data_IF_083608395264
#
_entry.id   IF_083608395264
#
_cell.length_a   1.000
_cell.length_b   1.000
_cell.length_c   1.000
_cell.angle_alpha   90.00
_cell.angle_beta   90.00
_cell.angle_gamma   90.00
#
_symmetry.space_group_name_H-M   'P 1'
#
loop_
_entity.id
_entity.type
_entity.pdbx_description
1 polymer ?
#
# COMPACT_ATOMS: atom_id res chain seq x y z
N UNK A 1 -38.34 -34.14 -49.74
CA UNK A 1 -37.15 -34.01 -48.57
C UNK A 1 -36.69 -32.36 -48.49
N UNK A 2 -37.12 -31.98 -47.06
CA UNK A 2 -37.20 -30.67 -46.63
C UNK A 2 -35.67 -30.76 -46.29
N UNK A 3 -34.44 -30.04 -46.31
CA UNK A 3 -33.64 -29.86 -45.91
C UNK A 3 -33.28 -28.90 -44.75
N UNK A 4 -33.41 -29.09 -43.44
CA UNK A 4 -33.40 -27.97 -42.47
C UNK A 4 -31.61 -27.78 -42.27
N UNK A 5 -31.71 -26.51 -42.74
CA UNK A 5 -30.34 -25.61 -42.48
C UNK A 5 -30.22 -25.04 -40.57
N UNK A 6 -29.62 -25.75 -39.92
CA UNK A 6 -28.96 -25.45 -38.69
C UNK A 6 -27.86 -24.09 -38.92
N UNK A 7 -28.43 -23.03 -38.48
CA UNK A 7 -27.60 -21.68 -37.89
C UNK A 7 -26.63 -22.04 -36.76
N UNK A 8 -25.34 -21.98 -36.67
CA UNK A 8 -24.97 -22.14 -35.64
C UNK A 8 -24.30 -20.68 -35.29
N UNK A 9 -24.99 -20.37 -34.13
CA UNK A 9 -25.43 -18.97 -33.81
C UNK A 9 -23.80 -19.33 -32.62
N UNK A 10 -22.77 -18.26 -33.11
CA UNK A 10 -21.45 -18.30 -32.20
C UNK A 10 -21.20 -17.24 -31.84
N UNK A 11 -21.70 -17.61 -30.46
CA UNK A 11 -21.87 -16.53 -29.14
C UNK A 11 -20.55 -15.62 -29.23
N UNK A 12 -20.42 -14.90 -29.36
CA UNK A 12 -18.98 -13.82 -29.02
C UNK A 12 -18.91 -13.44 -27.78
N UNK A 13 -18.25 -14.44 -26.67
CA UNK A 13 -17.93 -14.05 -25.54
C UNK A 13 -17.59 -12.20 -25.34
N UNK A 14 -17.88 -11.45 -25.53
CA UNK A 14 -16.66 -10.05 -24.99
C UNK A 14 -16.93 -10.51 -23.62
N UNK A 15 -15.19 -10.12 -23.45
CA UNK A 15 -14.66 -10.32 -22.00
C UNK A 15 -14.82 -8.94 -22.14
N UNK A 16 -15.68 -8.36 -20.53
CA UNK A 16 -15.92 -7.24 -19.55
C UNK A 16 -14.40 -6.88 -19.92
N UNK A 17 -14.21 -5.43 -20.83
CA UNK A 17 -13.18 -4.49 -20.92
C UNK A 17 -12.66 -3.69 -19.24
N UNK A 18 -11.85 -3.52 -19.08
CA UNK A 18 -11.64 -3.02 -17.78
C UNK A 18 -11.65 -1.84 -18.37
N UNK A 19 -12.57 -1.11 -17.63
CA UNK A 19 -12.89 0.68 -17.75
C UNK A 19 -12.95 1.46 -16.32
N UNK A 20 -11.79 2.02 -16.62
CA UNK A 20 -10.93 2.71 -15.18
C UNK A 20 -11.24 4.13 -15.60
N UNK A 21 -11.47 5.01 -14.92
CA UNK A 21 -11.49 6.46 -14.80
C UNK A 21 -11.34 7.08 -13.41
N UNK A 22 -10.28 7.94 -13.53
CA UNK A 22 -9.97 9.20 -12.08
C UNK A 22 -11.12 9.99 -12.09
N UNK A 23 -11.89 9.81 -11.06
CA UNK A 23 -13.04 11.21 -10.16
C UNK A 23 -12.14 11.79 -9.12
N UNK A 24 -12.36 12.87 -9.26
CA UNK A 24 -11.33 14.06 -8.32
C UNK A 24 -11.23 15.09 -8.26
N UNK A 25 -11.45 16.23 -7.55
CA UNK A 25 -10.60 17.68 -7.46
C UNK A 25 -9.47 17.66 -6.99
N UNK A 26 -8.63 18.65 -7.44
CA UNK A 26 -7.42 18.86 -6.89
C UNK A 26 -7.73 19.83 -5.47
N UNK A 27 -8.68 20.40 -5.62
CA UNK A 27 -9.70 21.23 -4.33
C UNK A 27 -10.53 19.97 -4.17
N UNK A 28 -10.16 19.22 -2.89
CA UNK A 28 -11.16 18.00 -2.17
C UNK A 28 -10.37 17.07 -1.64
N UNK A 29 -9.01 17.58 -1.60
CA UNK A 29 -7.79 16.26 -0.72
C UNK A 29 -8.32 15.22 -0.73
N UNK A 30 -8.92 14.64 -2.19
CA UNK A 30 -8.71 13.47 -2.86
C UNK A 30 -9.15 12.71 -3.82
N UNK A 31 -8.60 11.66 -4.76
CA UNK A 31 -8.84 11.61 -5.99
C UNK A 31 -8.87 9.74 -6.02
N UNK A 32 -10.23 9.66 -6.30
CA UNK A 32 -10.52 8.17 -6.38
C UNK A 32 -10.17 7.35 -8.07
N UNK A 33 -9.88 6.41 -8.02
CA UNK A 33 -9.99 5.25 -9.22
C UNK A 33 -11.02 4.70 -9.17
N UNK A 34 -11.99 4.28 -10.01
CA UNK A 34 -12.87 3.95 -10.09
C UNK A 34 -12.97 3.24 -11.44
N UNK A 35 -13.16 1.92 -11.16
CA UNK A 35 -13.04 0.50 -11.51
C UNK A 35 -14.59 0.04 -12.25
N UNK A 36 -15.38 -0.02 -13.67
CA UNK A 36 -16.48 -0.79 -14.10
C UNK A 36 -17.05 0.18 -12.95
N UNK A 37 -17.68 1.60 -12.16
CA UNK A 37 -18.35 1.87 -11.48
C UNK A 37 -17.87 1.99 -10.24
N UNK A 38 -17.08 1.02 -9.88
CA UNK A 38 -16.51 0.41 -7.88
C UNK A 38 -15.28 1.38 -7.85
N UNK A 39 -15.39 1.94 -6.69
CA UNK A 39 -13.96 3.06 -6.03
C UNK A 39 -13.31 1.75 -5.65
N UNK A 40 -11.98 1.60 -6.48
CA UNK A 40 -10.97 0.52 -6.27
C UNK A 40 -9.94 0.90 -5.26
N UNK A 41 -9.79 2.33 -4.92
CA UNK A 41 -8.56 3.21 -4.67
C UNK A 41 -9.27 4.57 -4.68
N UNK A 42 -8.47 5.37 -3.28
CA UNK A 42 -8.80 6.68 -2.50
C UNK A 42 -7.23 6.97 -2.13
N UNK A 43 -6.43 8.16 -3.22
CA UNK A 43 -5.39 8.74 -2.71
C UNK A 43 -5.60 10.12 -1.91
N UNK A 44 -4.98 10.24 -1.08
CA UNK A 44 -5.14 11.51 0.35
C UNK A 44 -4.07 12.35 -0.80
N UNK A 45 -4.97 13.54 -1.11
CA UNK A 45 -3.99 14.85 -1.30
C UNK A 45 -4.30 16.11 -0.77
N UNK A 46 -4.92 15.73 0.68
CA UNK A 46 -4.86 17.16 1.76
C UNK A 46 -4.16 18.10 1.36
N UNK A 47 -4.39 19.45 0.67
CA UNK A 47 -3.49 20.62 1.07
C UNK A 47 -3.16 20.72 2.84
N UNK A 48 -1.79 20.99 3.27
CA UNK A 48 -1.25 21.36 4.28
C UNK A 48 -2.12 22.19 5.36
N UNK A 49 -2.52 21.82 6.41
CA UNK A 49 -3.30 22.74 7.35
C UNK A 49 -2.52 22.62 8.77
N UNK A 50 -1.98 23.29 9.41
CA UNK A 50 -0.94 23.59 10.60
C UNK A 50 -2.54 23.30 11.59
N UNK A 51 -3.69 23.88 11.53
CA UNK A 51 -4.33 23.98 12.50
C UNK A 51 -5.25 22.22 12.29
N UNK A 52 -5.09 21.92 11.20
CA UNK A 52 -6.23 20.57 11.23
C UNK A 52 -4.67 19.23 10.54
N UNK A 53 -3.24 19.09 11.46
CA UNK A 53 -2.33 18.85 10.85
C UNK A 53 -2.41 17.20 10.39
N UNK A 54 -3.46 16.89 11.72
CA UNK A 54 -3.14 14.68 11.24
C UNK A 54 -4.07 14.82 10.10
N UNK A 55 -5.00 15.30 9.67
CA UNK A 55 -5.51 15.10 8.93
C UNK A 55 -4.42 15.49 7.32
N UNK A 56 -3.96 16.13 7.28
CA UNK A 56 -3.54 16.70 6.28
C UNK A 56 -1.90 16.58 5.88
N UNK A 57 -1.15 16.08 7.20
CA UNK A 57 0.68 16.00 7.05
C UNK A 57 0.61 14.88 6.38
N UNK A 58 0.24 13.93 6.02
CA UNK A 58 0.78 12.68 4.96
C UNK A 58 -0.09 12.16 4.14
N UNK A 59 0.16 11.64 2.99
CA UNK A 59 -0.36 11.25 1.28
C UNK A 59 -0.25 9.40 1.65
N UNK A 60 -1.20 8.69 1.32
CA UNK A 60 -1.53 7.85 1.89
C UNK A 60 -2.85 7.35 0.44
N UNK A 61 -2.76 6.34 0.44
CA UNK A 61 -3.69 5.62 -0.88
C UNK A 61 -4.61 4.60 0.48
N UNK A 62 -6.35 4.47 0.15
CA UNK A 62 -6.61 3.55 0.55
C UNK A 62 -6.99 2.71 -0.58
N UNK A 63 -7.26 1.23 0.02
CA UNK A 63 -7.63 0.17 -0.68
C UNK A 63 -9.29 0.04 -0.26
N UNK A 64 -10.30 0.15 -1.29
CA UNK A 64 -11.61 0.01 -1.03
C UNK A 64 -12.30 -1.40 -1.05
N UNK A 65 -13.28 -1.63 -0.50
CA UNK A 65 -14.26 -3.17 -0.48
C UNK A 65 -14.22 -3.29 -1.76
N UNK A 66 -14.77 -4.50 -1.83
CA UNK A 66 -15.37 -4.94 -3.43
C UNK A 66 -16.57 -5.02 -4.12
N UNK A 67 -17.63 -4.06 -3.52
CA UNK A 67 -18.54 -3.43 -3.78
C UNK A 67 -18.08 -1.83 -4.01
N UNK A 68 -17.41 -1.34 -3.85
CA UNK A 68 -16.52 0.26 -3.88
C UNK A 68 -16.87 0.93 -2.77
N UNK A 69 -17.49 0.56 -1.87
CA UNK A 69 -18.92 0.99 -0.67
C UNK A 69 -18.12 1.84 0.35
N UNK A 70 -16.69 1.20 0.84
CA UNK A 70 -16.17 1.65 1.78
C UNK A 70 -14.64 1.65 1.85
N UNK A 71 -13.83 2.35 2.38
CA UNK A 71 -12.08 2.00 2.47
C UNK A 71 -12.57 0.67 3.62
N UNK A 72 -10.81 -0.37 3.37
CA UNK A 72 -11.34 -1.12 3.67
C UNK A 72 -10.04 -1.22 5.11
N UNK A 73 -8.83 0.32 4.79
CA UNK A 73 -7.98 0.44 5.05
C UNK A 73 -8.36 1.86 6.12
N UNK A 74 -7.08 2.14 6.97
CA UNK A 74 -7.19 2.78 8.00
C UNK A 74 -7.29 4.16 7.59
N UNK A 75 -7.76 5.57 7.91
CA UNK A 75 -7.23 7.02 7.90
C UNK A 75 -7.01 7.80 8.92
N UNK A 76 -6.84 9.20 9.34
CA UNK A 76 -6.37 9.82 10.56
C UNK A 76 -7.57 8.94 11.81
N UNK A 77 -7.17 9.36 13.09
CA UNK A 77 -8.29 9.32 14.22
C UNK A 77 -8.02 7.72 14.77
N UNK A 78 -8.50 7.72 15.40
CA UNK A 78 -8.43 6.17 16.03
C UNK A 78 -7.46 5.47 16.89
N UNK A 79 -6.67 4.38 17.25
CA UNK A 79 -5.96 3.73 17.74
C UNK A 79 -4.67 4.20 16.61
N UNK A 80 -3.46 4.40 17.38
CA UNK A 80 -2.14 4.65 16.10
C UNK A 80 -2.68 5.42 15.33
N UNK A 81 -2.90 6.65 15.48
CA UNK A 81 -3.42 7.36 14.33
C UNK A 81 -2.22 7.69 13.42
N UNK A 82 -0.81 7.62 13.32
CA UNK A 82 -0.13 7.69 12.47
C UNK A 82 0.27 6.77 11.12
N UNK A 83 -0.28 5.41 11.89
CA UNK A 83 -0.26 4.26 10.76
C UNK A 83 -1.97 4.40 10.42
N UNK A 84 -1.71 5.04 8.61
CA UNK A 84 -2.48 4.88 7.47
C UNK A 84 -2.33 4.01 6.28
N UNK A 85 -3.41 3.80 5.34
CA UNK A 85 -3.63 2.94 4.23
C UNK A 85 -2.23 2.36 4.07
N UNK A 86 -2.04 2.88 2.32
CA UNK A 86 -0.58 2.28 1.81
C UNK A 86 0.21 3.75 1.79
N UNK A 87 1.08 3.85 2.95
CA UNK A 87 2.18 4.94 2.78
C UNK A 87 3.76 3.92 2.98
N UNK A 88 4.76 4.96 2.67
CA UNK A 88 5.99 4.79 2.92
C UNK A 88 6.63 5.88 3.97
N UNK A 89 7.11 5.62 4.87
CA UNK A 89 8.16 6.49 5.48
C UNK A 89 8.97 5.69 6.78
N UNK A 90 9.72 6.69 7.74
CA UNK A 90 10.99 6.05 8.30
C UNK A 90 10.76 7.16 9.35
N UNK A 91 10.72 6.54 10.49
CA UNK A 91 10.53 7.27 11.95
C UNK A 91 11.86 7.72 12.21
N UNK A 92 12.88 7.89 11.76
CA UNK A 92 14.21 8.31 12.04
C UNK A 92 15.25 8.89 10.85
N UNK A 93 15.11 10.02 10.25
CA UNK A 93 15.14 10.28 8.60
C UNK A 93 16.06 11.47 9.26
N UNK A 94 17.33 10.61 8.85
CA UNK A 94 18.83 11.80 9.01
C UNK A 94 19.24 13.00 8.17
N UNK A 95 18.37 13.79 8.02
CA UNK A 95 19.21 14.78 7.26
C UNK A 95 19.97 15.77 7.42
N UNK A 96 21.33 15.66 7.32
CA UNK A 96 22.61 16.45 7.86
C UNK A 96 22.73 16.01 9.91
N UNK A 97 22.47 16.65 10.47
CA UNK A 97 22.37 16.81 12.35
C UNK A 97 21.24 16.79 12.43
N UNK A 98 19.98 16.75 11.46
CA UNK A 98 18.46 16.68 12.21
C UNK A 98 17.97 15.64 11.47
N UNK A 99 16.90 14.98 12.85
CA UNK A 99 16.49 13.35 12.68
C UNK A 99 14.71 14.08 12.38
N UNK A 100 13.87 13.56 11.31
CA UNK A 100 12.97 13.98 11.18
C UNK A 100 12.34 12.36 11.26
N UNK A 101 11.15 12.62 12.00
CA UNK A 101 10.41 11.89 11.81
C UNK A 101 9.07 11.74 10.65
N UNK A 102 9.57 10.94 9.64
CA UNK A 102 8.84 11.04 8.43
C UNK A 102 7.73 10.11 8.38
N UNK A 103 7.74 9.05 9.80
CA UNK A 103 6.59 8.18 10.23
C UNK A 103 4.78 8.66 10.71
N UNK A 104 5.82 9.17 12.06
CA UNK A 104 4.51 9.64 13.18
C UNK A 104 4.56 11.20 12.37
N UNK A 105 5.27 12.16 12.01
CA UNK A 105 5.13 13.46 12.06
C UNK A 105 5.62 14.34 12.99
N UNK A 106 5.95 13.64 14.14
CA UNK A 106 6.33 14.40 15.37
C UNK A 106 7.30 15.43 15.69
N UNK A 107 8.39 14.67 15.93
CA UNK A 107 9.92 14.69 16.29
C UNK A 107 10.20 15.36 14.76
N UNK A 108 10.75 16.58 14.90
CA UNK A 108 11.27 18.12 14.08
C UNK A 108 9.92 17.61 12.88
N UNK A 109 8.99 18.50 13.12
CA UNK A 109 7.97 18.62 12.43
C UNK A 109 7.73 18.63 11.14
N UNK A 110 7.42 17.70 10.22
CA UNK A 110 7.76 17.82 8.84
C UNK A 110 6.32 16.78 7.83
N UNK A 111 6.07 17.02 7.18
CA UNK A 111 5.03 16.44 5.87
C UNK A 111 5.12 15.67 4.81
N UNK A 112 4.59 14.88 4.30
CA UNK A 112 4.66 14.64 2.89
C UNK A 112 3.46 15.42 2.05
N UNK A 113 3.25 16.32 1.44
CA UNK A 113 2.65 17.17 0.51
C UNK A 113 2.29 16.40 -0.94
N UNK A 114 1.11 16.62 -1.96
CA UNK A 114 0.98 16.55 -3.02
C UNK A 114 1.51 18.14 -3.96
N UNK A 115 2.03 17.58 -4.43
CA UNK A 115 2.81 18.59 -5.26
C UNK A 115 1.71 18.52 -6.77
N UNK A 116 1.54 18.06 -7.47
CA UNK A 116 0.45 17.93 -8.70
C UNK A 116 0.69 16.23 -8.94
N UNK A 117 -0.61 16.19 -9.88
CA UNK A 117 -0.13 14.64 -10.58
C UNK A 117 0.53 14.69 -12.02
N UNK A 118 1.32 14.48 -12.00
CA UNK A 118 2.58 13.70 -13.19
C UNK A 118 1.71 13.21 -14.74
N UNK A 119 0.97 12.01 -13.87
CA UNK A 119 0.50 11.07 -15.18
C UNK A 119 -1.19 10.46 -14.12
N UNK A 120 -2.04 10.59 -15.10
CA UNK A 120 -3.34 10.20 -14.39
C UNK A 120 -3.98 9.35 -15.72
N UNK A 121 -3.69 7.90 -16.29
CA UNK A 121 -3.96 7.47 -17.70
C UNK A 121 -4.39 5.63 -16.94
N UNK A 122 -5.58 5.49 -18.25
CA UNK A 122 -6.09 4.25 -17.88
C UNK A 122 -5.93 3.60 -19.29
N UNK A 123 -6.24 2.41 -19.91
CA UNK A 123 -6.28 1.12 -21.01
C UNK A 123 -7.43 0.58 -20.45
N UNK A 124 -7.30 -0.49 -21.35
CA UNK A 124 -8.40 -1.81 -21.50
C UNK A 124 -7.59 -2.78 -20.27
N UNK A 125 -6.39 -2.79 -19.82
CA UNK A 125 -6.30 -3.39 -18.51
C UNK A 125 -5.47 -3.40 -17.55
N UNK A 126 -4.91 -1.71 -17.20
CA UNK A 126 -4.96 -1.04 -16.29
C UNK A 126 -5.34 0.57 -15.78
N UNK A 127 -4.77 0.76 -14.71
CA UNK A 127 -4.66 2.00 -15.08
C UNK A 127 -3.65 2.59 -13.82
N UNK A 128 -3.26 3.87 -13.84
CA UNK A 128 -2.04 3.96 -13.37
C UNK A 128 -2.08 5.91 -13.24
N UNK A 129 -1.79 5.86 -11.60
CA UNK A 129 -1.72 7.08 -11.59
C UNK A 129 0.04 7.72 -10.69
N UNK A 130 0.82 8.45 -11.14
CA UNK A 130 1.66 9.21 -10.81
C UNK A 130 1.71 10.49 -10.32
N UNK A 131 1.25 10.87 -9.30
CA UNK A 131 2.03 12.00 -8.15
C UNK A 131 3.41 12.47 -7.77
N UNK A 132 3.64 13.39 -7.57
CA UNK A 132 4.65 14.22 -7.20
C UNK A 132 4.76 14.56 -5.60
N UNK A 133 5.43 14.32 -5.03
CA UNK A 133 5.00 14.62 -3.71
C UNK A 133 6.16 14.83 -2.94
N UNK A 134 6.58 16.14 -2.40
CA UNK A 134 7.42 16.99 -1.40
C UNK A 134 7.45 16.86 0.33
N UNK A 135 8.69 16.20 0.16
CA UNK A 135 8.71 15.29 2.31
C UNK A 135 9.78 17.01 2.42
N UNK A 136 8.33 17.83 3.40
CA UNK A 136 9.05 19.23 4.13
C UNK A 136 9.03 19.45 5.33
N UNK A 137 9.88 19.92 5.36
CA UNK A 137 9.75 20.83 7.03
C UNK A 137 9.20 21.76 7.48
N UNK A 138 9.01 22.28 9.08
CA UNK A 138 8.04 22.90 9.09
C UNK A 138 7.79 24.40 8.32
N UNK A 139 9.26 24.29 8.25
CA UNK A 139 9.24 26.17 6.81
C UNK A 139 8.66 25.89 5.49
N UNK A 140 8.55 24.85 5.51
CA UNK A 140 8.18 24.11 3.76
C UNK A 140 9.25 24.08 2.98
N UNK A 141 10.21 23.20 3.29
CA UNK A 141 12.21 23.66 2.77
C UNK A 141 11.68 21.79 2.52
N UNK A 142 11.59 21.69 1.42
CA UNK A 142 11.98 20.45 1.00
C UNK A 142 12.98 19.23 0.93
N UNK A 143 13.18 18.24 1.79
CA UNK A 143 14.30 17.79 1.81
C UNK A 143 14.32 16.26 0.93
N UNK A 144 13.27 15.78 0.98
CA UNK A 144 13.30 14.53 -0.40
C UNK A 144 11.83 14.96 -1.19
N UNK A 145 12.40 14.91 -2.61
CA UNK A 145 11.35 14.14 -3.55
C UNK A 145 11.08 13.23 -4.22
N UNK A 146 9.29 13.13 -3.96
CA UNK A 146 9.41 11.50 -4.33
C UNK A 146 8.23 11.73 -5.58
N UNK A 147 8.45 10.71 -6.43
CA UNK A 147 7.34 10.65 -7.21
C UNK A 147 6.94 9.11 -6.80
N UNK A 148 5.73 9.39 -7.16
CA UNK A 148 5.16 7.51 -6.81
C UNK A 148 3.77 7.24 -7.35
N UNK A 149 4.17 6.14 -8.01
CA UNK A 149 3.25 5.67 -9.37
C UNK A 149 2.66 4.71 -8.56
N UNK A 150 1.09 4.62 -8.52
CA UNK A 150 -0.11 3.67 -8.24
C UNK A 150 -0.54 3.15 -9.31
N UNK A 151 -0.13 1.59 -9.78
CA UNK A 151 -0.99 0.88 -10.95
C UNK A 151 -1.43 -0.23 -10.32
N UNK A 152 -2.99 -0.03 -11.28
CA UNK A 152 -4.23 -1.17 -10.54
C UNK A 152 -4.29 -1.93 -12.06
N UNK A 153 -4.71 -3.42 -11.36
CA UNK A 153 -5.17 -4.31 -13.02
C UNK A 153 -6.16 -5.46 -11.97
N UNK A 154 -7.09 -6.13 -12.87
CA UNK A 154 -7.69 -7.05 -12.52
C UNK A 154 -6.34 -8.48 -12.19
N UNK A 155 -6.49 -9.12 -11.86
CA UNK A 155 -5.71 -10.16 -11.57
C UNK A 155 -6.63 -12.09 -11.80
N UNK A 156 -6.34 -12.67 -11.83
CA UNK A 156 -6.87 -14.11 -11.94
C UNK A 156 -8.35 -13.98 -10.99
N UNK A 157 -9.19 -15.04 -11.44
CA UNK A 157 -10.36 -15.14 -10.46
C UNK A 157 -10.90 -13.94 -9.23
N UNK A 158 -10.69 -13.02 -9.79
CA UNK A 158 -11.59 -11.92 -9.41
C UNK A 158 -10.66 -11.12 -8.09
N UNK A 159 -8.95 -11.40 -8.75
CA UNK A 159 -7.84 -10.65 -7.64
C UNK A 159 -8.21 -9.20 -8.17
N UNK A 160 -7.72 -7.97 -6.89
CA UNK A 160 -7.70 -7.15 -7.63
C UNK A 160 -5.60 -6.69 -7.49
N UNK A 161 -5.19 -6.43 -8.21
CA UNK A 161 -3.60 -6.09 -8.43
C UNK A 161 -3.19 -4.55 -8.11
N UNK A 162 -2.37 -4.32 -7.19
CA UNK A 162 -2.19 -2.79 -7.12
C UNK A 162 -0.43 -2.90 -6.81
N UNK A 163 -0.04 -2.55 -7.71
CA UNK A 163 1.19 -1.99 -7.18
C UNK A 163 1.71 -0.92 -6.79
N UNK A 164 2.51 -0.59 -5.83
CA UNK A 164 2.79 0.92 -5.46
C UNK A 164 4.44 0.76 -5.66
N UNK A 165 4.76 1.96 -6.30
CA UNK A 165 6.14 2.47 -6.66
C UNK A 165 6.65 3.70 -6.22
N UNK A 166 7.84 3.80 -5.32
CA UNK A 166 7.71 5.12 -4.78
C UNK A 166 10.01 5.44 -4.96
N UNK A 167 9.76 6.37 -5.86
CA UNK A 167 11.25 7.16 -6.68
C UNK A 167 11.41 8.20 -5.20
N UNK A 168 12.26 8.46 -4.40
CA UNK A 168 12.80 8.81 -3.40
C UNK A 168 13.90 9.38 -4.09
N UNK A 169 14.19 11.00 -4.21
CA UNK A 169 15.92 11.51 -4.35
C UNK A 169 15.95 12.51 -3.55
N UNK A 170 17.17 12.43 -2.87
CA UNK A 170 17.36 13.60 -1.84
C UNK A 170 17.36 14.97 -2.52
N UNK A 171 17.11 16.09 -1.70
CA UNK A 171 17.46 17.24 -2.21
C UNK A 171 17.79 17.85 -0.85
N UNK A 172 18.72 17.57 0.22
CA UNK A 172 19.35 18.38 1.09
C UNK A 172 20.39 17.14 1.63
N UNK A 173 21.36 17.12 0.23
CA UNK A 173 22.90 16.11 0.87
C UNK A 173 22.68 14.37 0.94
N UNK A 174 23.37 13.81 1.62
CA UNK A 174 23.01 12.42 2.15
C UNK A 174 22.01 12.33 3.18
N UNK A 175 20.90 11.80 3.23
CA UNK A 175 20.01 11.45 3.78
C UNK A 175 20.12 10.04 4.03
N UNK A 176 19.69 9.41 5.69
CA UNK A 176 19.62 7.85 5.62
C UNK A 176 18.58 8.00 6.35
N UNK A 177 17.87 6.78 5.78
CA UNK A 177 16.93 6.51 6.43
C UNK A 177 16.36 4.99 7.35
N UNK A 178 16.20 5.50 8.80
CA UNK A 178 16.21 4.33 9.69
C UNK A 178 15.19 4.52 9.98
N UNK A 179 14.74 3.49 11.27
CA UNK A 179 14.36 3.53 12.38
C UNK A 179 13.89 1.96 12.86
N UNK A 180 12.61 1.44 13.64
CA UNK A 180 12.59 0.16 13.84
C UNK A 180 11.25 -0.31 12.95
N UNK A 181 10.94 -1.77 13.07
CA UNK A 181 10.19 -2.70 12.52
C UNK A 181 8.77 -2.03 12.43
N UNK A 182 8.18 -1.49 13.60
CA UNK A 182 6.87 -0.87 14.02
C UNK A 182 6.94 0.11 12.99
N UNK A 183 7.87 1.12 12.35
CA UNK A 183 7.55 2.28 12.30
C UNK A 183 8.59 2.62 10.80
N UNK A 184 8.92 1.84 10.07
CA UNK A 184 9.97 2.67 9.39
C UNK A 184 9.77 1.39 7.85
N UNK A 185 9.94 2.19 6.80
CA UNK A 185 9.48 1.19 5.13
C UNK A 185 8.37 1.45 4.28
N UNK A 186 7.62 0.64 4.16
CA UNK A 186 6.32 0.40 3.81
C UNK A 186 4.97 0.09 3.98
N UNK A 187 4.40 0.22 4.25
CA UNK A 187 3.54 -0.71 5.28
C UNK A 187 1.94 -0.74 4.66
N UNK A 188 1.07 -1.15 4.98
CA UNK A 188 -0.89 -1.28 5.13
C UNK A 188 -1.02 -1.16 6.50
N UNK A 189 -1.91 -0.38 6.82
CA UNK A 189 -2.82 -0.61 7.50
C UNK A 189 -4.31 -0.72 7.47
N UNK A 190 -5.07 -2.07 7.88
CA UNK A 190 -6.06 -2.06 8.10
C UNK A 190 -7.04 -1.18 8.76
N UNK A 191 -8.32 -1.21 8.32
CA UNK A 191 -9.50 -0.28 9.07
C UNK A 191 -9.60 -0.49 10.68
N UNK A 192 -9.91 0.66 11.46
CA UNK A 192 -9.63 0.79 12.65
C UNK A 192 -10.52 -0.18 13.56
N UNK A 193 -11.82 -0.58 12.73
CA UNK A 193 -12.65 -1.65 13.60
C UNK A 193 -11.68 -2.56 13.52
N UNK A 194 -10.77 -3.58 13.13
CA UNK A 194 -9.75 -4.64 13.10
C UNK A 194 -8.89 -4.35 14.70
N UNK A 195 -8.15 -3.01 14.81
CA UNK A 195 -7.88 -2.99 15.92
C UNK A 195 -8.78 -2.68 17.63
N UNK A 196 -9.99 -2.88 17.44
CA UNK A 196 -11.01 -2.39 17.81
C UNK A 196 -11.59 -3.94 18.33
N UNK A 197 -11.55 -4.58 17.61
CA UNK A 197 -11.83 -6.39 17.91
C UNK A 197 -10.53 -7.25 18.03
N UNK A 198 -9.41 -6.69 17.80
CA UNK A 198 -8.17 -7.49 18.49
C UNK A 198 -7.48 -6.57 19.63
N UNK A 199 -8.09 -6.18 20.63
CA UNK A 199 -7.61 -5.50 21.24
C UNK A 199 -6.16 -6.17 21.71
N UNK A 200 -5.32 -5.08 22.31
CA UNK A 200 -4.14 -5.57 22.63
C UNK A 200 -3.66 -6.32 23.81
N UNK A 201 -5.13 -6.15 25.04
CA UNK A 201 -4.96 -6.59 26.28
C UNK A 201 -5.29 -7.95 26.16
N UNK A 202 -5.63 -8.72 25.12
CA UNK A 202 -6.21 -9.99 24.53
C UNK A 202 -5.62 -11.13 24.03
N UNK A 203 -4.30 -10.40 23.15
CA UNK A 203 -3.67 -11.24 22.31
C UNK A 203 -2.96 -12.27 23.21
N UNK A 204 -2.88 -12.44 24.04
CA UNK A 204 -2.29 -13.69 24.29
C UNK A 204 -3.38 -14.90 25.50
N UNK A 205 -4.48 -14.10 25.12
CA UNK A 205 -5.54 -14.86 26.23
C UNK A 205 -6.39 -15.56 25.28
N UNK A 206 -6.26 -15.20 23.52
CA UNK A 206 -7.11 -15.70 22.43
C UNK A 206 -6.54 -16.94 21.39
N UNK A 207 -6.67 -18.07 21.57
CA UNK A 207 -5.85 -18.82 20.80
C UNK A 207 -6.17 -18.30 19.16
N UNK A 208 -4.49 -19.00 18.57
CA UNK A 208 -4.71 -18.08 17.28
C UNK A 208 -5.39 -18.51 16.46
N UNK A 209 -5.92 -19.64 16.33
CA UNK A 209 -7.32 -19.73 15.47
C UNK A 209 -8.60 -18.61 15.63
N UNK A 210 -8.78 -18.50 16.27
CA UNK A 210 -9.83 -17.63 17.06
C UNK A 210 -9.38 -15.65 16.95
N UNK A 211 -7.96 -15.40 16.52
CA UNK A 211 -8.01 -14.22 16.45
C UNK A 211 -8.87 -13.80 14.83
N UNK A 212 -9.13 -12.75 15.25
CA UNK A 212 -9.78 -11.88 13.91
C UNK A 212 -8.97 -12.02 12.90
N UNK A 213 -7.61 -11.37 12.98
CA UNK A 213 -6.16 -11.32 11.73
C UNK A 213 -5.67 -12.45 11.73
N UNK A 214 -5.16 -13.04 11.19
CA UNK A 214 -4.24 -13.89 10.85
C UNK A 214 -3.56 -13.68 9.69
N UNK A 215 -2.08 -14.10 9.52
CA UNK A 215 -1.33 -14.06 8.74
C UNK A 215 -0.64 -15.55 7.77
N UNK A 216 -0.46 -15.27 6.63
CA UNK A 216 -0.05 -16.24 5.74
C UNK A 216 1.11 -15.75 5.51
N UNK A 217 2.50 -16.99 5.68
CA UNK A 217 3.88 -16.57 5.39
C UNK A 217 4.33 -17.87 4.19
N UNK A 218 5.40 -16.83 3.93
CA UNK A 218 6.30 -17.79 2.74
C UNK A 218 6.76 -19.00 3.67
N UNK A 219 7.40 -19.96 2.73
CA UNK A 219 8.01 -21.07 3.26
C UNK A 219 9.48 -20.69 3.45
N UNK A 220 10.05 -20.81 4.46
CA UNK A 220 11.66 -20.59 5.05
C UNK A 220 11.42 -19.56 6.22
N UNK A 221 10.69 -18.40 5.82
CA UNK A 221 10.13 -17.58 6.84
C UNK A 221 10.14 -18.03 7.93
N UNK A 222 10.75 -16.61 9.08
CA UNK A 222 10.44 -16.97 10.91
C UNK A 222 9.51 -15.94 11.39
N UNK A 223 8.49 -16.36 12.22
CA UNK A 223 8.20 -15.43 13.02
C UNK A 223 8.69 -15.40 14.07
N UNK A 224 9.04 -14.27 14.72
CA UNK A 224 9.84 -14.04 15.88
C UNK A 224 9.25 -13.30 16.78
N UNK A 225 9.59 -13.19 17.95
CA UNK A 225 8.96 -12.04 18.59
C UNK A 225 8.54 -10.53 18.43
N UNK A 226 8.30 -10.11 19.28
CA UNK A 226 7.59 -8.59 18.85
C UNK A 226 7.17 -8.17 17.51
N UNK A 227 5.91 -9.05 16.90
CA UNK A 227 5.13 -9.47 15.59
C UNK A 227 6.48 -9.36 14.57
N UNK A 228 7.41 -9.96 14.90
CA UNK A 228 8.84 -9.89 13.56
C UNK A 228 8.46 -11.21 12.27
N UNK A 229 8.98 -10.58 11.22
CA UNK A 229 9.03 -11.68 10.31
C UNK A 229 10.24 -11.78 9.39
N UNK A 230 11.50 -12.67 9.64
CA UNK A 230 12.52 -12.70 8.97
C UNK A 230 12.16 -13.79 7.57
N UNK A 231 13.11 -13.20 6.60
CA UNK A 231 13.37 -14.66 5.13
C UNK A 231 11.96 -14.15 4.42
N UNK A 232 11.35 -13.35 4.58
CA UNK A 232 10.14 -13.46 3.90
C UNK A 232 10.47 -11.81 3.31
N UNK A 233 9.68 -12.17 1.92
CA UNK A 233 9.54 -11.06 0.70
C UNK A 233 8.46 -10.63 0.38
N UNK A 234 7.03 -11.41 1.11
CA UNK A 234 5.81 -10.95 1.41
C UNK A 234 5.08 -11.68 2.77
N UNK A 235 3.93 -11.16 2.75
CA UNK A 235 3.45 -11.01 3.94
C UNK A 235 1.67 -11.27 3.62
N UNK A 236 0.79 -12.24 4.18
CA UNK A 236 -0.57 -12.39 3.48
C UNK A 236 -1.18 -11.51 4.70
N UNK A 237 -2.03 -10.90 5.17
CA UNK A 237 -3.12 -10.59 6.26
C UNK A 237 -4.53 -11.16 5.49
N UNK A 238 -5.29 -11.89 6.32
CA UNK A 238 -6.38 -12.17 6.61
C UNK A 238 -7.53 -11.18 7.69
N UNK A 239 -8.50 -10.79 7.48
CA UNK A 239 -8.89 -9.90 8.72
C UNK A 239 -10.28 -9.91 8.21
N UNK A 240 -11.05 -9.21 9.07
CA UNK A 240 -12.69 -9.15 8.58
C UNK A 240 -13.02 -7.08 8.84
N UNK A 241 -13.69 -6.74 7.66
CA UNK A 241 -14.10 -5.31 7.73
C UNK A 241 -15.35 -5.59 6.76
N UNK A 242 -15.64 -4.65 8.08
CA UNK A 242 -17.77 -4.33 7.33
C UNK A 242 -18.19 -6.14 7.69
N UNK A 243 -17.99 -6.97 8.26
CA UNK A 243 -18.90 -8.01 8.44
C UNK A 243 -17.90 -9.04 6.92
N UNK A 244 -17.00 -9.23 6.48
CA UNK A 244 -16.66 -9.60 5.20
C UNK A 244 -14.87 -10.04 5.25
N UNK A 245 -14.58 -11.25 5.22
CA UNK A 245 -13.07 -11.61 5.17
C UNK A 245 -12.69 -10.57 4.00
N UNK A 246 -11.16 -10.71 4.37
CA UNK A 246 -10.21 -10.43 2.97
C UNK A 246 -8.94 -11.15 2.98
N UNK A 247 -8.04 -11.51 2.15
CA UNK A 247 -6.78 -11.84 1.79
C UNK A 247 -6.34 -10.67 1.62
N UNK A 248 -4.76 -9.72 1.75
CA UNK A 248 -4.50 -8.44 1.53
C UNK A 248 -2.41 -9.46 1.39
N UNK A 249 -2.68 -9.72 0.19
CA UNK A 249 -0.72 -9.97 0.11
C UNK A 249 -0.11 -8.42 -0.01
N UNK A 250 1.10 -8.12 0.62
CA UNK A 250 2.26 -7.07 0.57
C UNK A 250 3.45 -7.90 0.19
N UNK A 251 3.75 -7.10 -0.68
CA UNK A 251 5.09 -7.90 -1.66
C UNK A 251 5.89 -6.99 -1.97
N UNK A 252 7.19 -7.22 -1.67
CA UNK A 252 8.70 -6.87 -1.79
C UNK A 252 9.01 -7.07 -2.86
N UNK A 253 9.53 -6.55 -4.26
CA UNK A 253 10.49 -6.69 -5.19
C UNK A 253 11.87 -6.73 -4.36
N UNK A 254 12.22 -7.95 -5.29
CA UNK A 254 14.05 -8.00 -4.86
C UNK A 254 14.91 -6.92 -5.23
N UNK A 255 14.18 -5.65 -6.51
CA UNK A 255 15.08 -5.01 -6.34
C UNK A 255 14.93 -3.53 -5.62
N UNK A 256 13.81 -3.51 -4.86
CA UNK A 256 13.92 -2.85 -3.35
C UNK A 256 14.93 -2.71 -2.58
N UNK A 257 15.34 -3.62 -2.13
CA UNK A 257 16.71 -3.87 -1.10
C UNK A 257 17.68 -5.13 -1.16
N UNK A 258 18.78 -4.25 -1.29
CA UNK A 258 19.90 -5.90 -1.46
C UNK A 258 19.64 -7.25 -0.43
N UNK A 259 19.24 -6.90 0.52
CA UNK A 259 19.04 -8.01 1.25
C UNK A 259 17.26 -8.57 1.54
N UNK A 260 16.86 -9.26 1.91
CA UNK A 260 15.30 -9.37 2.08
C UNK A 260 14.97 -8.35 3.50
N UNK A 261 14.04 -7.78 3.38
CA UNK A 261 13.58 -6.89 4.20
C UNK A 261 13.13 -7.52 5.47
N UNK A 262 13.08 -7.38 6.87
CA UNK A 262 12.12 -7.71 8.10
C UNK A 262 10.82 -7.21 7.87
N UNK A 263 10.05 -8.28 7.52
CA UNK A 263 8.17 -7.98 7.99
C UNK A 263 8.01 -7.68 9.19
N UNK A 264 6.88 -6.97 9.24
CA UNK A 264 6.16 -6.82 10.75
C UNK A 264 4.86 -7.17 10.21
N UNK A 265 3.99 -7.98 11.24
CA UNK A 265 2.48 -8.61 10.92
C UNK A 265 1.98 -8.65 12.40
N UNK A 266 1.31 -7.06 12.65
CA UNK A 266 1.18 -6.60 14.22
C UNK A 266 -0.43 -7.55 13.85
N UNK A 267 -1.31 -7.54 15.17
CA UNK A 267 -2.41 -8.38 15.03
C UNK A 267 -3.77 -7.48 15.09
N UNK A 268 -3.24 -6.30 14.59
CA UNK A 268 -4.49 -5.10 14.26
C UNK A 268 -4.25 -4.91 12.93
N UNK A 269 -4.36 -5.77 12.22
CA UNK A 269 -3.74 -5.56 11.10
C UNK A 269 -2.70 -4.53 10.25
N UNK A 270 -1.92 -4.36 10.75
CA UNK A 270 -0.64 -2.91 10.31
C UNK A 270 0.15 -4.01 10.16
N UNK A 271 0.73 -4.31 8.78
CA UNK A 271 2.26 -4.99 8.00
C UNK A 271 2.58 -4.24 7.20
N UNK A 272 3.81 -4.61 6.46
CA UNK A 272 4.81 -4.62 5.57
C UNK A 272 6.12 -5.10 6.24
N UNK A 273 7.04 -4.30 5.14
CA UNK A 273 8.00 -4.37 5.23
C UNK A 273 8.94 -3.33 5.79
N UNK A 274 10.08 -3.49 6.30
CA UNK A 274 11.10 -2.91 6.91
C UNK A 274 12.23 -2.68 6.31
N UNK A 275 13.38 -1.84 6.12
CA UNK A 275 14.84 -1.84 5.46
C UNK A 275 15.09 0.05 5.52
N UNK A 276 16.37 -0.41 6.09
CA UNK A 276 17.00 0.88 5.61
C UNK A 276 17.93 1.27 5.25
N UNK A 277 17.66 2.12 3.73
CA UNK A 277 18.30 2.71 2.67
C UNK A 277 18.67 4.09 2.69
N UNK A 278 20.45 4.11 2.68
CA UNK A 278 20.92 5.77 2.59
C UNK A 278 20.66 6.48 1.02
N UNK A 279 19.69 7.57 0.84
CA UNK A 279 19.84 8.49 -0.26
C UNK A 279 20.85 9.10 -0.43
N UNK A 280 21.42 9.47 -1.38
CA UNK A 280 21.98 10.01 -2.41
C UNK A 280 21.83 11.44 -2.71
N UNK A 281 22.39 12.65 -2.95
CA UNK A 281 21.83 13.81 -3.24
C UNK A 281 21.98 13.84 -4.51
N UNK A 282 20.92 13.45 -5.37
CA UNK A 282 20.59 14.14 -7.33
C UNK A 282 20.69 12.54 -7.37
N UNK A 283 21.17 11.74 -6.62
CA UNK A 283 20.59 9.37 -7.27
C UNK A 283 19.17 9.07 -6.62
N UNK A 284 18.47 9.03 -7.23
CA UNK A 284 16.85 8.64 -6.80
C UNK A 284 17.50 6.72 -7.13
N UNK A 285 16.23 6.39 -5.81
CA UNK A 285 16.46 5.30 -5.64
C UNK A 285 14.77 4.47 -5.63
N UNK A 286 14.50 4.14 -6.49
CA UNK A 286 13.05 3.37 -6.55
C UNK A 286 12.71 2.09 -5.97
N UNK A 287 11.81 2.04 -5.11
CA UNK A 287 11.07 1.29 -4.22
C UNK A 287 9.86 0.25 -4.86
N UNK A 288 9.67 -0.97 -5.03
CA UNK A 288 8.61 -1.33 -5.78
C UNK A 288 7.47 -2.38 -4.90
N UNK A 289 6.60 -2.13 -4.25
CA UNK A 289 5.61 -3.52 -3.79
C UNK A 289 4.37 -3.78 -4.85
N UNK A 290 3.74 -4.66 -4.34
CA UNK A 290 2.75 -5.10 -4.68
C UNK A 290 1.61 -5.21 -3.60
N UNK A 291 0.48 -5.21 -3.55
CA UNK A 291 -0.80 -5.42 -3.33
C UNK A 291 -1.65 -6.27 -3.77
N UNK A 292 -1.89 -7.43 -3.66
CA UNK A 292 -3.45 -8.06 -3.92
C UNK A 292 -3.86 -8.31 -3.05
N UNK A 293 -5.48 -8.28 -3.63
CA UNK A 293 -6.49 -8.06 -2.51
C UNK A 293 -7.65 -9.66 -3.14
N UNK A 294 -7.97 -10.00 -2.03
CA UNK A 294 -8.98 -11.22 -2.78
C UNK A 294 -10.21 -10.86 -1.76
N UNK A 295 -11.21 -11.03 -1.52
CA UNK A 295 -12.73 -11.80 -1.17
C UNK A 295 -12.42 -13.18 -0.85
N UNK A 296 -11.36 -14.17 -1.66
CA UNK A 296 -12.21 -15.53 -1.29
C UNK A 296 -9.73 -15.53 -0.88
N UNK A 297 -10.30 -17.11 -0.11
CA UNK A 297 -9.04 -17.46 0.65
C UNK A 297 -7.95 -17.65 -0.13
N UNK A 298 -6.67 -17.35 0.10
CA UNK A 298 -5.12 -17.42 -0.50
C UNK A 298 -4.51 -18.23 0.62
N UNK A 299 -4.04 -19.49 0.16
CA UNK A 299 -3.21 -20.40 0.74
C UNK A 299 -1.84 -19.78 0.86
N UNK A 300 -0.61 -20.45 1.20
CA UNK A 300 0.82 -20.10 1.16
C UNK A 300 0.97 -20.13 -0.34
N UNK A 301 0.34 -21.44 -0.68
CA UNK A 301 0.94 -21.41 -2.35
C UNK A 301 0.52 -20.64 -3.75
N UNK A 302 -0.80 -20.26 -3.18
CA UNK A 302 -1.45 -19.09 -4.06
C UNK A 302 -0.35 -18.07 -3.86
N UNK A 303 -0.26 -17.21 -2.58
CA UNK A 303 0.44 -16.60 -2.06
C UNK A 303 2.09 -16.65 -3.06
N UNK A 304 2.37 -17.29 -2.65
CA UNK A 304 3.97 -17.81 -3.41
C UNK A 304 3.93 -17.82 -4.57
N UNK A 305 2.78 -18.14 -5.66
CA UNK A 305 2.72 -18.05 -6.84
C UNK A 305 2.41 -17.07 -7.36
N UNK A 306 1.81 -15.86 -7.07
CA UNK A 306 1.82 -14.66 -7.05
C UNK A 306 2.93 -13.69 -6.63
N UNK A 307 3.50 -13.87 -5.83
CA UNK A 307 4.76 -13.52 -5.30
C UNK A 307 6.55 -13.73 -6.38
N UNK A 308 5.84 -15.41 -7.31
CA UNK A 308 6.88 -16.01 -7.92
C UNK A 308 6.91 -14.96 -9.18
N UNK A 309 5.56 -14.79 -9.59
CA UNK A 309 5.41 -14.25 -10.54
C UNK A 309 5.72 -12.50 -10.92
N UNK A 310 5.59 -11.86 -9.49
CA UNK A 310 5.70 -10.67 -9.39
C UNK A 310 7.39 -10.24 -9.19
N UNK A 311 8.24 -10.88 -8.24
CA UNK A 311 9.52 -11.13 -8.12
C UNK A 311 10.45 -11.10 -9.84
N UNK A 312 10.03 -11.61 -10.86
CA UNK A 312 10.25 -12.01 -12.18
C UNK A 312 10.15 -10.78 -13.27
N UNK A 313 8.77 -9.86 -12.35
CA UNK A 313 8.27 -9.11 -13.22
C UNK A 313 9.44 -7.81 -13.27
N UNK A 314 9.27 -7.19 -14.16
CA UNK A 314 10.59 -5.69 -14.47
C UNK A 314 9.36 -4.60 -13.59
N UNK A 315 9.72 -3.68 -12.89
CA UNK A 315 9.11 -2.91 -12.46
C UNK A 315 8.94 -1.75 -13.25
N UNK A 316 8.10 -1.24 -13.58
CA UNK A 316 8.26 0.26 -14.28
C UNK A 316 8.97 1.37 -14.13
N UNK A 317 9.76 1.96 -15.29
CA UNK A 317 10.94 2.88 -14.35
C UNK A 317 10.15 4.49 -14.53
N UNK A 318 9.86 5.18 -13.70
CA UNK A 318 9.16 6.48 -13.88
C UNK A 318 10.15 7.77 -13.15
#
# INVERSE_FOLDING_TARGET
>A
MRAASFLLGVSLLCAAAFAAQFDGKDAGGHYDLVVDGQVWLRTMTPTYDPNNREETYKIYTHLFDFAGSAPITKGPGGKYTHHRGLFIGWKDTFVNSTDFDTWHMVKEACTQQHVKWAELVSNASSATQVEEIAWADDSGKTFINEVRAISTSPGDNGLRIVDFQSKLTSAAGTIELKGDLQHAGMQIRIAQEVADKDDAETKDKVPAEKKSTQYVLPAGSTAEKDDKVTGAWWACCSCEVGGKRYWIIHMTHPSTCANSPVYSIRAYARFGAFWEPTLEEGKPQQYNFRIVLSEKPLDAAACQALYDSYAKSTPTKF
#
